data_IF_653947764036
#
_entry.id   IF_653947764036
#
_cell.length_a   1.000
_cell.length_b   1.000
_cell.length_c   1.000
_cell.angle_alpha   90.00
_cell.angle_beta   90.00
_cell.angle_gamma   90.00
#
_symmetry.space_group_name_H-M   'P 1'
#
loop_
_entity.id
_entity.type
_entity.pdbx_description
1 polymer ?
#
# COMPACT_ATOMS: atom_id res chain seq x y z
N UNK A 1 -5.62 30.43 -34.02
CA UNK A 1 -5.17 29.23 -33.28
C UNK A 1 -3.86 29.58 -32.14
N UNK A 2 -4.19 29.41 -31.36
CA UNK A 2 -2.95 29.37 -29.84
C UNK A 2 -1.86 28.20 -30.34
N UNK A 3 -0.95 29.11 -30.25
CA UNK A 3 0.47 28.36 -30.67
C UNK A 3 0.48 27.52 -29.05
N UNK A 4 1.01 26.14 -29.25
CA UNK A 4 1.29 25.76 -28.63
C UNK A 4 2.22 25.51 -27.62
N UNK A 5 2.40 25.95 -26.49
CA UNK A 5 3.71 26.26 -26.05
C UNK A 5 4.59 25.28 -25.04
N UNK A 6 5.95 24.86 -25.58
CA UNK A 6 6.60 24.14 -25.23
C UNK A 6 6.91 23.72 -23.69
N UNK A 7 6.47 23.04 -23.02
CA UNK A 7 6.34 22.80 -21.52
C UNK A 7 7.96 22.05 -21.53
N UNK A 8 8.86 22.56 -20.99
CA UNK A 8 9.69 22.49 -20.77
C UNK A 8 9.98 21.74 -19.59
N UNK A 9 10.04 20.16 -19.26
CA UNK A 9 10.14 19.59 -17.84
C UNK A 9 11.74 19.14 -17.40
N UNK A 10 11.82 19.51 -16.63
CA UNK A 10 13.31 18.68 -15.66
C UNK A 10 13.25 17.48 -15.08
N UNK A 11 14.82 17.51 -15.54
CA UNK A 11 14.85 15.68 -15.09
C UNK A 11 15.87 15.95 -13.90
N UNK A 12 15.51 15.10 -12.52
CA UNK A 12 16.25 15.17 -11.09
C UNK A 12 16.84 14.13 -11.45
N UNK A 13 17.97 13.96 -10.44
CA UNK A 13 18.66 12.51 -9.98
C UNK A 13 17.60 12.18 -8.89
N UNK A 14 17.95 10.45 -8.87
CA UNK A 14 17.28 10.28 -7.97
C UNK A 14 17.39 9.96 -6.44
N UNK A 15 18.88 10.51 -6.08
CA UNK A 15 19.20 9.96 -4.71
C UNK A 15 19.76 11.43 -4.34
N UNK A 16 19.79 11.93 -5.24
CA UNK A 16 20.26 13.70 -4.84
C UNK A 16 19.77 14.75 -4.96
N UNK A 17 18.70 14.50 -5.46
CA UNK A 17 17.20 15.58 -5.91
C UNK A 17 17.79 16.33 -6.93
N UNK A 18 19.21 16.65 -8.07
CA UNK A 18 19.98 17.38 -8.31
C UNK A 18 19.73 17.63 -9.76
N UNK A 19 19.16 18.26 -10.33
CA UNK A 19 18.88 18.78 -11.76
C UNK A 19 19.57 18.05 -12.91
N UNK A 20 19.26 16.77 -13.66
CA UNK A 20 21.03 16.58 -14.53
C UNK A 20 20.31 16.64 -16.04
N UNK A 21 18.86 17.06 -16.09
CA UNK A 21 18.82 17.44 -17.83
C UNK A 21 17.52 18.08 -18.02
N UNK A 22 17.56 18.57 -19.54
CA UNK A 22 16.10 19.54 -19.39
C UNK A 22 15.29 18.92 -20.66
N UNK A 23 14.07 18.25 -20.57
CA UNK A 23 13.94 17.36 -21.40
C UNK A 23 12.78 18.67 -22.56
N UNK A 24 13.11 18.52 -23.98
CA UNK A 24 11.67 19.06 -24.83
C UNK A 24 11.43 18.03 -25.25
N UNK A 25 9.92 17.55 -25.14
CA UNK A 25 9.11 16.73 -25.23
C UNK A 25 8.29 17.56 -26.83
N UNK A 26 8.56 16.38 -27.61
CA UNK A 26 7.52 17.12 -28.87
C UNK A 26 6.35 16.15 -28.82
N UNK A 27 5.51 16.45 -28.52
CA UNK A 27 4.03 15.75 -28.14
C UNK A 27 3.61 14.95 -29.45
N UNK A 28 4.28 15.11 -30.28
CA UNK A 28 4.30 14.40 -31.70
C UNK A 28 4.50 12.80 -31.50
N UNK A 29 5.36 12.78 -30.47
CA UNK A 29 6.65 11.51 -30.37
C UNK A 29 6.15 10.79 -29.12
N UNK A 30 5.71 9.34 -29.04
CA UNK A 30 6.06 8.66 -27.71
C UNK A 30 6.17 8.92 -26.99
N UNK A 31 8.05 9.30 -26.97
CA UNK A 31 9.30 8.95 -26.92
C UNK A 31 9.56 10.15 -25.65
N UNK A 32 9.92 10.26 -24.41
CA UNK A 32 10.74 10.71 -23.78
C UNK A 32 12.36 10.74 -23.92
N UNK A 33 12.99 11.68 -24.13
CA UNK A 33 14.33 10.80 -23.91
C UNK A 33 15.10 12.37 -23.38
N UNK A 34 16.02 11.83 -21.95
CA UNK A 34 16.89 13.06 -21.37
C UNK A 34 18.23 13.11 -22.71
N UNK A 35 18.58 14.31 -22.77
CA UNK A 35 19.81 14.49 -23.49
C UNK A 35 20.76 14.70 -22.09
N UNK A 36 21.92 14.15 -21.86
CA UNK A 36 22.65 14.66 -21.17
C UNK A 36 23.02 16.35 -21.65
N UNK A 37 23.45 17.49 -20.34
CA UNK A 37 24.24 18.85 -20.29
C UNK A 37 25.35 18.86 -20.75
N UNK A 38 25.52 18.81 -22.10
CA UNK A 38 26.93 19.17 -22.72
C UNK A 38 27.39 20.08 -22.53
N UNK A 39 28.30 20.60 -21.13
CA UNK A 39 28.56 21.90 -21.11
C UNK A 39 30.21 21.56 -19.88
N UNK A 40 31.11 21.07 -20.43
CA UNK A 40 32.30 21.20 -20.48
C UNK A 40 33.14 19.62 -19.88
N UNK A 41 34.22 19.55 -20.92
CA UNK A 41 35.45 18.62 -21.04
C UNK A 41 36.19 18.67 -19.95
N UNK A 42 36.73 17.11 -19.50
CA UNK A 42 37.98 16.38 -19.99
C UNK A 42 37.88 15.21 -19.92
N UNK A 43 38.96 14.46 -21.22
CA UNK A 43 39.20 13.33 -20.85
C UNK A 43 40.78 13.60 -21.25
N UNK A 44 41.90 12.80 -21.16
CA UNK A 44 41.74 10.86 -21.19
C UNK A 44 42.48 10.76 -19.67
N UNK A 45 42.86 9.80 -19.47
CA UNK A 45 43.91 8.84 -20.22
C UNK A 45 43.94 7.37 -19.29
N UNK A 46 44.02 5.93 -19.94
CA UNK A 46 44.40 5.00 -19.87
C UNK A 46 45.52 4.51 -18.89
N UNK A 47 45.06 2.96 -18.35
CA UNK A 47 45.72 2.30 -17.34
C UNK A 47 46.02 2.57 -16.08
N UNK A 48 45.78 1.41 -15.35
CA UNK A 48 46.25 1.11 -13.53
C UNK A 48 45.08 -0.45 -13.59
N UNK A 49 46.48 -1.01 -13.43
CA UNK A 49 46.33 -2.52 -13.10
C UNK A 49 45.44 -2.64 -11.77
N UNK A 50 44.93 -3.79 -10.93
CA UNK A 50 44.73 -4.96 -10.07
C UNK A 50 44.57 -4.22 -9.09
N UNK A 51 44.04 -4.82 -7.92
CA UNK A 51 43.65 -5.64 -6.86
C UNK A 51 42.45 -6.03 -6.47
N UNK A 52 41.94 -7.53 -6.45
CA UNK A 52 41.08 -7.45 -5.15
C UNK A 52 41.75 -7.88 -3.86
N UNK A 53 40.80 -7.50 -2.66
CA UNK A 53 40.87 -7.93 -1.48
C UNK A 53 40.10 -7.02 -0.84
N UNK A 54 38.64 -7.83 -0.13
CA UNK A 54 39.15 -7.83 1.23
C UNK A 54 38.62 -7.32 2.39
N UNK A 55 37.27 -7.17 2.82
CA UNK A 55 37.09 -6.55 4.45
C UNK A 55 35.42 -6.97 4.22
N UNK A 56 35.16 -7.92 5.23
CA UNK A 56 34.62 -8.72 5.91
C UNK A 56 32.90 -7.68 5.79
N UNK A 57 32.17 -9.22 5.75
CA UNK A 57 30.67 -9.40 5.91
C UNK A 57 30.65 -9.75 7.42
N UNK A 58 30.38 -8.95 7.97
CA UNK A 58 29.54 -9.70 9.38
C UNK A 58 28.50 -9.82 9.96
N UNK A 59 27.63 -10.25 9.48
CA UNK A 59 26.26 -10.88 9.36
C UNK A 59 26.01 -11.30 10.83
N UNK A 60 26.02 -10.29 12.44
CA UNK A 60 26.07 -10.79 13.51
C UNK A 60 25.67 -9.28 14.92
N UNK A 61 24.60 -9.21 14.38
CA UNK A 61 24.40 -8.68 15.84
C UNK A 61 22.59 -8.28 15.86
N UNK A 62 21.58 -9.09 16.14
CA UNK A 62 20.63 -8.97 16.31
C UNK A 62 20.84 -8.20 17.87
N UNK A 63 20.23 -7.04 18.78
CA UNK A 63 19.62 -6.78 19.86
C UNK A 63 19.00 -7.80 20.43
N UNK A 64 19.70 -8.95 21.52
CA UNK A 64 19.33 -9.92 22.38
C UNK A 64 17.56 -8.91 22.49
N UNK A 65 16.76 -9.99 23.09
CA UNK A 65 15.67 -9.35 23.96
C UNK A 65 16.00 -10.00 25.01
N UNK A 66 15.30 -9.09 26.26
CA UNK A 66 15.60 -9.40 27.55
C UNK A 66 14.72 -10.36 27.64
N UNK A 67 14.44 -11.32 28.37
CA UNK A 67 13.66 -12.17 29.22
C UNK A 67 13.22 -11.32 30.57
N UNK A 68 12.02 -10.26 30.53
CA UNK A 68 11.64 -10.43 31.95
C UNK A 68 10.30 -11.43 32.52
N UNK A 69 10.75 -12.47 33.04
CA UNK A 69 10.03 -13.60 33.81
C UNK A 69 9.63 -12.91 35.00
N UNK A 70 8.20 -12.67 35.40
CA UNK A 70 7.66 -12.21 36.37
C UNK A 70 6.32 -13.75 36.33
N UNK A 71 6.79 -14.72 36.85
CA UNK A 71 5.76 -15.64 37.99
C UNK A 71 4.99 -14.86 39.04
N UNK A 72 3.84 -14.44 38.98
CA UNK A 72 3.01 -14.92 40.21
C UNK A 72 1.65 -14.82 39.65
N UNK A 73 0.96 -15.94 40.78
CA UNK A 73 -0.09 -16.36 40.88
C UNK A 73 -1.53 -15.22 41.43
N UNK A 74 -2.58 -15.60 40.49
CA UNK A 74 -3.77 -16.04 41.33
C UNK A 74 -4.94 -16.29 40.28
N UNK A 75 -5.46 -17.42 40.35
CA UNK A 75 -6.76 -17.80 39.43
C UNK A 75 -7.96 -17.62 40.09
N UNK A 76 -8.46 -16.19 39.63
CA UNK A 76 -9.94 -15.79 39.56
C UNK A 76 -10.56 -15.72 38.36
N UNK A 77 -11.81 -16.13 38.37
CA UNK A 77 -12.88 -16.18 37.43
C UNK A 77 -13.25 -14.59 37.04
N UNK A 78 -12.81 -13.87 36.24
CA UNK A 78 -13.41 -12.67 35.83
C UNK A 78 -13.69 -13.28 34.57
N UNK A 79 -15.34 -12.83 34.21
CA UNK A 79 -16.18 -12.94 33.68
C UNK A 79 -15.61 -12.15 32.01
N UNK A 80 -15.31 -12.35 31.30
CA UNK A 80 -14.27 -11.34 30.36
C UNK A 80 -15.29 -10.21 29.60
N UNK A 81 -15.25 -9.15 30.25
CA UNK A 81 -16.19 -7.97 30.27
C UNK A 81 -15.49 -7.47 28.55
N UNK A 82 -16.81 -7.12 27.26
CA UNK A 82 -16.13 -6.81 25.97
C UNK A 82 -14.89 -5.74 26.09
N UNK A 83 -13.79 -6.71 25.76
CA UNK A 83 -12.37 -5.55 25.20
C UNK A 83 -12.85 -5.11 24.05
N UNK A 84 -13.16 -3.69 24.35
CA UNK A 84 -12.72 -3.09 23.14
C UNK A 84 -11.58 -2.40 22.69
N UNK A 85 -10.64 -3.59 22.41
CA UNK A 85 -9.32 -3.32 21.60
C UNK A 85 -9.03 -2.33 20.85
N UNK A 86 -8.78 -0.98 21.10
CA UNK A 86 -8.56 0.42 20.24
C UNK A 86 -7.54 -0.62 19.06
N UNK A 87 -8.31 -0.95 18.16
CA UNK A 87 -7.15 -1.72 17.27
C UNK A 87 -6.58 0.02 16.24
N UNK A 88 -5.23 -0.04 16.19
CA UNK A 88 -4.75 1.24 15.21
C UNK A 88 -5.21 1.24 14.16
N UNK A 89 -5.20 3.05 14.21
CA UNK A 89 -6.13 3.32 12.92
C UNK A 89 -5.50 3.39 11.67
N UNK A 90 -3.97 3.30 11.55
CA UNK A 90 -3.10 2.08 10.27
C UNK A 90 -3.77 1.35 9.90
N UNK A 91 -3.78 0.58 10.82
CA UNK A 91 -3.82 -0.95 11.17
C UNK A 91 -5.12 -1.06 10.24
N UNK A 92 -6.53 -0.40 10.64
CA UNK A 92 -7.33 -0.22 10.08
C UNK A 92 -7.58 0.10 8.71
N UNK A 93 -6.93 1.10 8.01
CA UNK A 93 -6.71 1.76 6.96
C UNK A 93 -6.09 0.61 6.17
N UNK A 94 -5.36 0.11 6.46
CA UNK A 94 -4.41 -1.43 5.74
C UNK A 94 -5.27 -1.98 5.46
N UNK A 95 -6.37 -2.43 6.27
CA UNK A 95 -7.26 -3.74 6.42
C UNK A 95 -8.78 -3.03 5.57
N UNK A 96 -9.13 -1.74 5.34
CA UNK A 96 -9.64 -1.58 4.63
C UNK A 96 -9.12 -1.83 3.29
N UNK A 97 -8.20 -1.14 2.54
CA UNK A 97 -7.27 -1.37 1.30
C UNK A 97 -7.50 -2.92 0.86
N UNK A 98 -6.82 -3.69 2.14
CA UNK A 98 -6.76 -5.11 1.59
C UNK A 98 -8.25 -5.85 1.65
N UNK A 99 -9.01 -5.46 2.56
CA UNK A 99 -10.61 -6.11 2.01
C UNK A 99 -11.11 -5.80 0.79
N UNK A 100 -11.01 -4.48 0.34
CA UNK A 100 -11.30 -3.89 -0.88
C UNK A 100 -10.89 -4.58 -2.06
N UNK A 101 -9.19 -4.62 -1.42
CA UNK A 101 -8.71 -5.45 -3.00
C UNK A 101 -9.42 -7.01 -3.08
N UNK A 102 -9.34 -7.37 -2.47
CA UNK A 102 -9.68 -9.17 -2.02
C UNK A 102 -11.19 -9.05 -2.59
N UNK A 103 -12.44 -8.32 -1.71
CA UNK A 103 -13.64 -8.24 -2.49
C UNK A 103 -13.53 -8.17 -4.32
N UNK A 104 -12.59 -7.55 -4.40
CA UNK A 104 -12.80 -6.93 -5.76
C UNK A 104 -11.52 -8.36 -6.94
N UNK A 105 -10.97 -8.70 -6.23
CA UNK A 105 -10.20 -10.13 -7.14
C UNK A 105 -11.28 -11.35 -7.31
N UNK A 106 -12.06 -11.59 -5.53
CA UNK A 106 -12.82 -12.76 -5.84
C UNK A 106 -14.01 -12.70 -6.08
N UNK A 107 -14.64 -11.14 -6.67
CA UNK A 107 -15.76 -11.20 -7.59
C UNK A 107 -15.42 -10.46 -9.30
N UNK A 108 -13.97 -11.29 -9.97
CA UNK A 108 -14.03 -10.95 -11.30
C UNK A 108 -12.81 -9.74 -11.57
N UNK A 109 -12.76 -9.20 -10.93
CA UNK A 109 -12.15 -7.76 -10.77
C UNK A 109 -12.87 -6.29 -11.32
N UNK A 110 -12.43 -5.24 -11.56
CA UNK A 110 -13.17 -4.27 -11.62
C UNK A 110 -13.58 -3.95 -12.65
N UNK A 111 -13.81 -4.86 -14.11
CA UNK A 111 -14.79 -4.63 -14.99
C UNK A 111 -15.82 -5.55 -14.82
N UNK A 112 -16.17 -6.44 -13.44
CA UNK A 112 -17.34 -6.53 -13.48
C UNK A 112 -17.82 -6.72 -12.09
N UNK A 113 -16.89 -6.28 -11.13
CA UNK A 113 -17.84 -5.78 -9.49
C UNK A 113 -16.93 -4.13 -9.32
N UNK A 114 -17.75 -4.09 -8.50
CA UNK A 114 -17.28 -2.50 -7.79
C UNK A 114 -18.09 -2.41 -6.24
N UNK A 115 -17.26 -2.29 -5.67
CA UNK A 115 -17.89 -2.30 -3.80
C UNK A 115 -18.30 -1.12 -4.05
N UNK A 116 -18.82 -1.14 -2.97
CA UNK A 116 -19.86 0.27 -2.65
C UNK A 116 -19.69 1.30 -1.84
N UNK A 117 -19.94 2.33 -1.76
CA UNK A 117 -19.48 3.40 -1.42
C UNK A 117 -18.69 3.60 0.13
N UNK A 118 -18.77 2.50 0.62
CA UNK A 118 -18.37 2.45 2.23
C UNK A 118 -17.13 1.83 2.40
N UNK A 119 -16.92 1.68 1.63
CA UNK A 119 -15.54 0.50 1.41
C UNK A 119 -14.61 2.04 0.92
N UNK A 120 -15.09 3.18 0.34
CA UNK A 120 -14.03 4.59 0.49
C UNK A 120 -14.07 5.16 1.29
N UNK A 121 -15.48 5.28 2.40
CA UNK A 121 -15.12 6.08 3.55
C UNK A 121 -14.21 6.13 4.33
N UNK A 122 -14.52 7.20 5.59
CA UNK A 122 -13.34 7.24 6.32
C UNK A 122 -13.48 5.70 7.75
N UNK A 123 -11.67 5.74 7.98
CA UNK A 123 -11.69 5.03 8.90
C UNK A 123 -12.29 4.62 10.48
N UNK A 124 -12.93 6.20 10.43
CA UNK A 124 -14.01 6.71 11.29
C UNK A 124 -15.39 6.08 11.16
N UNK A 125 -15.99 5.33 12.21
CA UNK A 125 -17.60 5.09 11.73
C UNK A 125 -17.56 4.37 10.22
N UNK A 126 -16.97 3.68 9.68
CA UNK A 126 -16.73 2.96 8.59
C UNK A 126 -18.28 1.91 8.20
N UNK A 127 -19.35 2.26 7.47
CA UNK A 127 -20.77 1.45 7.88
C UNK A 127 -19.90 -0.11 7.05
N UNK A 128 -19.78 -0.26 6.53
CA UNK A 128 -18.85 -1.43 6.21
C UNK A 128 -18.07 -2.36 7.15
N UNK A 129 -17.15 -1.95 8.02
CA UNK A 129 -17.09 -2.51 9.16
C UNK A 129 -17.98 -3.12 10.15
N UNK A 130 -18.16 -4.60 10.14
CA UNK A 130 -19.51 -4.65 11.08
C UNK A 130 -18.64 -5.71 12.26
N UNK A 131 -17.53 -5.75 12.23
CA UNK A 131 -16.84 -6.35 13.87
C UNK A 131 -15.61 -5.54 13.42
N UNK A 132 -14.79 -5.35 14.76
CA UNK A 132 -13.33 -4.83 15.25
C UNK A 132 -12.91 -5.25 16.10
N UNK A 133 -12.33 -5.79 16.68
CA UNK A 133 -11.68 -6.71 17.48
C UNK A 133 -10.59 -7.34 17.80
N UNK A 134 -9.94 -7.70 18.55
CA UNK A 134 -8.01 -8.67 18.98
C UNK A 134 -8.51 -9.63 17.44
N UNK A 135 -9.44 -10.23 17.54
CA UNK A 135 -9.45 -11.63 16.23
C UNK A 135 -9.40 -11.18 14.81
N UNK A 136 -9.69 -9.97 14.57
CA UNK A 136 -9.32 -9.16 13.56
C UNK A 136 -10.52 -8.23 12.99
N UNK A 137 -10.48 -7.51 11.73
CA UNK A 137 -11.95 -6.74 11.07
C UNK A 137 -12.41 -7.79 10.16
N UNK A 138 -13.56 -7.54 10.39
CA UNK A 138 -14.74 -7.78 9.80
C UNK A 138 -15.43 -7.26 9.14
N UNK A 139 -15.37 -7.10 7.75
CA UNK A 139 -16.09 -6.17 6.22
C UNK A 139 -17.31 -6.98 5.85
N UNK A 140 -18.47 -6.51 5.66
CA UNK A 140 -19.65 -6.93 4.96
C UNK A 140 -19.47 -5.89 4.05
N UNK A 141 -19.22 -5.94 2.70
CA UNK A 141 -19.12 -5.40 1.48
C UNK A 141 -20.15 -5.53 0.44
N UNK A 142 -20.95 -4.62 0.21
CA UNK A 142 -21.96 -4.45 -0.90
C UNK A 142 -21.13 -4.51 -2.10
N UNK A 143 -21.42 -5.10 -2.83
CA UNK A 143 -21.17 -4.58 -4.23
C UNK A 143 -22.15 -5.18 -5.91
N UNK A 144 -21.37 -4.73 -6.75
CA UNK A 144 -22.40 -4.98 -7.82
C UNK A 144 -21.99 -4.68 -9.23
N UNK A 145 -22.35 -4.46 -10.51
CA UNK A 145 -21.90 -4.61 -11.65
C UNK A 145 -21.32 -2.97 -11.88
N UNK A 146 -20.71 -2.63 -12.43
CA UNK A 146 -19.78 -0.98 -12.63
C UNK A 146 -20.94 0.01 -12.84
N UNK A 147 -21.20 0.80 -12.05
CA UNK A 147 -22.92 1.84 -12.13
C UNK A 147 -23.93 1.43 -11.49
N UNK A 148 -23.95 0.13 -10.34
CA UNK A 148 -24.91 -0.23 -9.89
C UNK A 148 -25.14 0.56 -9.38
N UNK A 149 -24.12 1.40 -7.99
CA UNK A 149 -24.62 2.35 -7.12
C UNK A 149 -24.88 3.84 -7.22
N UNK A 150 -24.55 3.94 -8.76
CA UNK A 150 -25.13 5.15 -9.38
C UNK A 150 -26.25 5.15 -9.68
N UNK A 151 -26.86 4.07 -9.79
CA UNK A 151 -28.17 3.80 -10.53
C UNK A 151 -29.10 3.94 -9.88
N UNK A 152 -28.95 3.57 -8.99
CA UNK A 152 -29.92 3.06 -7.55
C UNK A 152 -30.06 1.79 -7.40
N UNK A 153 -29.52 0.62 -8.56
CA UNK A 153 -29.41 -0.86 -8.26
C UNK A 153 -29.37 -1.20 -6.69
N UNK A 154 -29.90 -2.29 -6.36
CA UNK A 154 -29.34 -3.46 -5.10
C UNK A 154 -28.02 -3.78 -5.43
N UNK A 155 -27.21 -4.46 -4.29
CA UNK A 155 -25.93 -5.04 -4.56
C UNK A 155 -26.66 -5.95 -4.99
N UNK A 156 -25.62 -6.63 -6.21
CA UNK A 156 -25.98 -8.15 -6.42
C UNK A 156 -25.27 -9.11 -5.13
N UNK A 157 -23.98 -9.39 -4.72
CA UNK A 157 -23.42 -10.02 -4.12
C UNK A 157 -22.80 -9.02 -2.99
N UNK A 158 -22.80 -9.80 -2.38
CA UNK A 158 -21.93 -9.21 -0.71
C UNK A 158 -20.93 -10.18 0.06
N UNK A 159 -19.77 -9.61 0.17
CA UNK A 159 -18.45 -10.38 0.41
C UNK A 159 -18.53 -10.18 1.91
N UNK A 160 -18.37 -11.40 2.40
CA UNK A 160 -17.96 -11.74 4.16
C UNK A 160 -16.13 -10.82 4.14
N UNK A 161 -15.05 -10.41 4.19
CA UNK A 161 -13.91 -10.37 4.35
C UNK A 161 -13.13 -10.29 6.26
N UNK A 162 -12.84 -11.14 6.53
CA UNK A 162 -12.06 -10.89 8.17
C UNK A 162 -10.66 -10.70 7.52
N UNK A 163 -10.06 -9.57 7.93
CA UNK A 163 -8.85 -9.25 7.89
C UNK A 163 -7.60 -9.14 9.17
N UNK A 164 -6.82 -9.73 9.34
CA UNK A 164 -6.21 -9.49 11.14
C UNK A 164 -6.17 -8.32 11.50
N UNK A 165 -6.16 -8.28 12.86
CA UNK A 165 -6.33 -6.92 13.53
C UNK A 165 -4.81 -6.15 13.26
N UNK A 166 -3.54 -6.57 12.32
CA UNK A 166 -2.61 -5.74 12.06
C UNK A 166 -3.05 -5.08 10.68
N UNK A 167 -4.00 -5.68 10.13
CA UNK A 167 -4.71 -5.10 8.71
C UNK A 167 -3.86 -5.94 7.53
N UNK A 168 -2.70 -7.00 7.59
CA UNK A 168 -1.59 -7.51 6.76
C UNK A 168 -1.98 -8.62 6.30
N UNK A 169 -2.81 -9.21 6.63
CA UNK A 169 -3.27 -10.80 6.28
C UNK A 169 -4.55 -10.77 6.18
N UNK A 170 -5.57 -11.69 5.24
CA UNK A 170 -6.47 -12.22 4.96
C UNK A 170 -6.96 -13.31 5.58
N UNK A 171 -7.65 -13.38 6.56
CA UNK A 171 -8.43 -14.59 7.87
C UNK A 171 -9.23 -15.77 7.12
N UNK A 172 -9.85 -14.77 6.18
CA UNK A 172 -11.05 -15.46 5.89
C UNK A 172 -11.98 -14.65 4.86
N UNK A 173 -12.64 -15.73 4.01
CA UNK A 173 -13.58 -15.00 2.62
C UNK A 173 -14.44 -15.67 2.47
N UNK A 174 -16.20 -14.92 2.49
CA UNK A 174 -17.01 -15.39 1.79
C UNK A 174 -17.81 -14.77 0.77
N UNK A 175 -18.47 -15.10 0.00
CA UNK A 175 -19.66 -14.74 -0.45
C UNK A 175 -21.11 -15.20 -0.07
N UNK A 176 -21.85 -14.43 0.46
CA UNK A 176 -23.37 -14.11 0.87
C UNK A 176 -24.24 -13.56 -0.14
#
# INVERSE_FOLDING_TARGET
>A
MPKAEASAYRCFDRQTGEQVAISDIDITTPSVSCLPNDGATTAPDGNGESNPGDDDFNPGQAPESNDEDNDDDEATPTIPTPSTTTIDPLATQRAINLARGTAVSLNGGLSQYRPSACMFASINNNPCITRADSEGIEFTIPGGPPGWEQNGDGSSVNTVVVISADGRSVLETRNN
#
